data_IF_565294388854
#
_entry.id   IF_565294388854
#
_cell.length_a   1.000
_cell.length_b   1.000
_cell.length_c   1.000
_cell.angle_alpha   90.00
_cell.angle_beta   90.00
_cell.angle_gamma   90.00
#
_symmetry.space_group_name_H-M   'P 1'
#
loop_
_entity.id
_entity.type
_entity.pdbx_description
1 polymer ?
#
# COMPACT_ATOMS: atom_id res chain seq x y z
N UNK A 1 -7.01 -2.30 -1.55
CA UNK A 1 -6.93 -1.09 -0.60
C UNK A 1 -6.09 -0.91 1.01
N UNK A 2 -6.08 -0.17 1.17
CA UNK A 2 -5.25 0.45 2.31
C UNK A 2 -6.17 0.89 3.10
N UNK A 3 -5.99 1.30 4.79
CA UNK A 3 -6.62 1.23 5.74
C UNK A 3 -5.51 2.15 6.39
N UNK A 4 -6.66 3.35 6.50
CA UNK A 4 -5.27 4.62 7.21
C UNK A 4 -5.98 4.44 8.93
N UNK A 5 -5.08 4.02 9.67
CA UNK A 5 -5.46 3.81 11.45
C UNK A 5 -4.39 5.13 11.54
N UNK A 6 -4.86 5.27 13.55
CA UNK A 6 -4.27 5.68 14.40
C UNK A 6 -5.26 6.26 15.12
N UNK A 7 -4.51 6.57 16.37
CA UNK A 7 -5.16 6.71 17.41
C UNK A 7 -5.76 8.57 17.14
N UNK A 8 -6.48 9.17 17.99
CA UNK A 8 -7.03 10.55 18.13
C UNK A 8 -6.21 11.63 18.38
N UNK A 9 -6.43 12.79 17.23
CA UNK A 9 -5.26 13.78 17.25
C UNK A 9 -4.25 13.34 17.15
N UNK A 10 -3.72 12.50 15.71
CA UNK A 10 -2.27 12.25 15.45
C UNK A 10 -2.43 12.71 13.94
N UNK A 11 -3.54 13.51 13.59
CA UNK A 11 -3.35 13.73 12.34
C UNK A 11 -3.59 13.18 11.30
N UNK A 12 -4.64 12.16 11.62
CA UNK A 12 -4.93 11.23 10.66
C UNK A 12 -6.01 11.58 9.43
N UNK A 13 -7.08 12.36 10.15
CA UNK A 13 -8.15 12.83 9.54
C UNK A 13 -6.76 13.84 8.21
N UNK A 14 -6.23 14.84 8.85
CA UNK A 14 -5.83 15.80 7.96
C UNK A 14 -4.84 15.03 6.47
N UNK A 15 -4.55 13.90 7.19
CA UNK A 15 -3.30 13.44 6.06
C UNK A 15 -4.35 12.46 4.92
N UNK A 16 -5.81 12.00 5.55
CA UNK A 16 -6.91 11.71 4.41
C UNK A 16 -7.69 12.72 4.06
N UNK A 17 -7.47 13.81 4.49
CA UNK A 17 -8.28 14.73 3.29
C UNK A 17 -7.49 15.61 2.17
N UNK A 18 -5.74 15.54 2.69
CA UNK A 18 -4.82 15.68 1.87
C UNK A 18 -5.19 14.73 0.14
N UNK A 19 -4.80 13.27 0.87
CA UNK A 19 -5.16 12.17 0.17
C UNK A 19 -6.37 12.61 -1.22
N UNK A 20 -7.26 12.82 -0.16
CA UNK A 20 -9.08 12.94 -1.01
C UNK A 20 -8.97 14.17 -1.97
N UNK A 21 -8.45 15.28 -1.61
CA UNK A 21 -8.20 16.60 -2.23
C UNK A 21 -6.98 16.35 -4.16
N UNK A 22 -5.99 15.57 -3.66
CA UNK A 22 -5.30 15.10 -4.84
C UNK A 22 -5.96 13.98 -5.86
N UNK A 23 -7.19 13.68 -4.98
CA UNK A 23 -7.57 12.09 -5.94
C UNK A 23 -7.91 12.52 -7.64
N UNK A 24 -7.72 11.17 -7.67
CA UNK A 24 -8.30 10.73 -8.94
C UNK A 24 -9.38 11.15 -9.56
N UNK A 25 -9.51 11.41 -11.31
CA UNK A 25 -11.24 11.83 -11.81
C UNK A 25 -11.87 10.63 -11.28
N UNK A 26 -13.04 10.11 -11.01
CA UNK A 26 -13.74 8.98 -11.04
C UNK A 26 -13.98 8.21 -12.68
N UNK A 27 -14.17 9.47 -13.25
CA UNK A 27 -14.69 8.58 -14.58
C UNK A 27 -13.61 7.63 -15.39
N UNK A 28 -12.25 7.71 -14.83
CA UNK A 28 -10.69 6.89 -15.43
C UNK A 28 -10.78 5.47 -14.00
N UNK A 29 -11.61 5.60 -13.50
CA UNK A 29 -11.23 4.30 -12.55
C UNK A 29 -12.96 3.91 -12.11
N UNK A 30 -13.48 3.36 -12.94
CA UNK A 30 -14.74 2.52 -12.68
C UNK A 30 -15.09 1.55 -11.69
N UNK A 31 -14.18 1.27 -10.73
CA UNK A 31 -13.79 0.71 -9.66
C UNK A 31 -14.39 1.40 -8.15
N UNK A 32 -14.56 2.70 -8.49
CA UNK A 32 -14.48 3.61 -7.35
C UNK A 32 -15.95 3.73 -6.85
N UNK A 33 -15.98 3.70 -5.75
CA UNK A 33 -17.12 3.51 -4.54
C UNK A 33 -17.28 4.90 -3.98
N UNK A 34 -18.62 5.50 -4.60
CA UNK A 34 -18.65 6.93 -3.53
C UNK A 34 -19.12 6.60 -2.52
N UNK A 35 -18.01 6.83 -1.74
CA UNK A 35 -18.15 6.72 -0.18
C UNK A 35 -17.37 7.65 0.76
N UNK A 36 -17.65 8.67 1.38
CA UNK A 36 -17.01 9.56 2.26
C UNK A 36 -15.74 9.14 2.91
N UNK A 37 -15.37 8.18 3.51
CA UNK A 37 -13.95 7.21 3.99
C UNK A 37 -13.11 6.40 3.16
N UNK A 38 -13.63 6.49 1.38
CA UNK A 38 -12.60 6.08 0.64
C UNK A 38 -12.43 7.28 -0.49
N UNK A 39 -10.55 7.14 -0.31
CA UNK A 39 -9.91 8.17 -1.49
C UNK A 39 -9.15 6.92 -2.30
N UNK A 40 -9.47 7.79 -3.68
CA UNK A 40 -9.13 7.17 -4.80
C UNK A 40 -7.86 8.12 -4.86
N UNK A 41 -6.18 7.64 -5.40
CA UNK A 41 -5.57 8.36 -4.98
C UNK A 41 -4.57 8.00 -6.53
N UNK A 42 -4.32 8.53 -6.96
CA UNK A 42 -3.14 8.35 -8.22
C UNK A 42 -1.50 8.35 -7.46
N UNK A 43 -1.30 7.36 -8.21
CA UNK A 43 0.74 6.89 -7.70
C UNK A 43 1.25 7.80 -8.69
N UNK A 44 2.14 8.63 -8.43
CA UNK A 44 2.88 9.22 -8.89
C UNK A 44 4.17 8.27 -9.83
N UNK A 45 4.55 8.54 -11.14
CA UNK A 45 4.94 8.19 -12.05
C UNK A 45 5.62 8.88 -12.69
N UNK A 46 6.25 9.37 -12.59
CA UNK A 46 7.21 10.38 -13.56
C UNK A 46 7.08 9.83 -15.57
N UNK A 47 7.30 8.53 -15.44
CA UNK A 47 7.50 7.78 -16.57
C UNK A 47 6.58 7.86 -17.11
N UNK A 48 5.58 8.21 -17.11
CA UNK A 48 4.39 8.83 -17.61
C UNK A 48 4.12 10.39 -18.27
N UNK A 49 4.56 11.30 -17.54
CA UNK A 49 5.11 12.47 -18.01
C UNK A 49 5.90 12.39 -18.84
N UNK A 50 7.08 11.66 -19.00
CA UNK A 50 8.42 11.36 -19.86
C UNK A 50 7.40 10.54 -21.08
N UNK A 51 6.83 9.82 -21.13
CA UNK A 51 6.26 9.34 -22.41
C UNK A 51 5.83 10.10 -23.05
N UNK A 52 4.33 10.74 -22.73
CA UNK A 52 3.63 11.78 -22.68
C UNK A 52 3.90 12.97 -23.43
N UNK A 53 5.70 13.66 -23.23
CA UNK A 53 6.01 14.19 -23.91
C UNK A 53 6.35 13.44 -25.80
N UNK A 54 7.03 12.45 -25.17
CA UNK A 54 7.30 12.09 -26.23
C UNK A 54 6.16 11.51 -27.61
N UNK A 55 5.22 11.02 -27.08
CA UNK A 55 4.39 10.56 -27.85
C UNK A 55 3.20 11.96 -28.16
N UNK A 56 3.66 12.93 -27.63
CA UNK A 56 2.18 14.37 -27.63
C UNK A 56 1.42 13.69 -27.25
N UNK A 57 1.03 13.09 -26.12
CA UNK A 57 -0.43 12.85 -25.87
C UNK A 57 -1.25 13.81 -25.43
N UNK A 58 -2.60 14.07 -25.78
CA UNK A 58 -3.94 14.75 -25.35
C UNK A 58 -4.25 13.93 -23.83
N UNK A 59 -4.17 13.19 -23.10
CA UNK A 59 -4.24 12.52 -21.69
C UNK A 59 -3.47 11.70 -21.19
N UNK A 60 -2.83 12.06 -20.06
CA UNK A 60 -1.99 10.99 -18.93
C UNK A 60 -2.76 10.49 -18.22
N UNK A 61 -3.14 9.42 -17.80
CA UNK A 61 -3.76 8.38 -16.97
C UNK A 61 -2.78 7.80 -16.07
N UNK A 62 -2.98 8.35 -14.90
CA UNK A 62 -1.33 7.35 -13.69
C UNK A 62 -2.30 6.06 -12.94
N UNK A 63 -1.97 5.04 -12.63
CA UNK A 63 -2.50 4.52 -11.70
C UNK A 63 -2.97 4.97 -10.45
N UNK A 64 -4.13 3.85 -10.03
CA UNK A 64 -4.36 4.79 -8.24
C UNK A 64 -4.87 3.46 -8.00
N UNK A 65 -4.72 3.37 -6.52
CA UNK A 65 -4.91 2.21 -5.11
C UNK A 65 -6.20 3.30 -4.84
N UNK A 66 -6.84 2.52 -3.59
CA UNK A 66 -7.53 3.32 -2.57
C UNK A 66 -7.15 3.01 -1.29
N UNK A 67 -7.46 4.21 -0.97
CA UNK A 67 -7.43 4.40 0.88
C UNK A 67 -8.55 4.84 1.45
N UNK A 68 -8.80 3.89 2.73
CA UNK A 68 -9.96 4.27 3.45
C UNK A 68 -9.19 4.48 4.81
N UNK A 69 -10.45 5.38 5.36
CA UNK A 69 -10.51 5.89 6.60
C UNK A 69 -10.99 5.48 7.43
N UNK A 70 -10.18 4.72 8.60
CA UNK A 70 -10.79 3.76 9.24
C UNK A 70 -11.25 4.63 10.66
N UNK A 71 -12.35 4.52 11.14
CA UNK A 71 -13.32 5.44 12.40
C UNK A 71 -11.61 4.93 13.51
N UNK A 72 -11.69 6.17 14.76
CA UNK A 72 -10.82 5.89 15.13
C UNK A 72 -10.90 4.63 16.43
N UNK A 73 -10.11 4.04 16.82
CA UNK A 73 -9.51 2.93 17.68
C UNK A 73 -10.17 3.28 19.15
N UNK A 74 -11.10 2.99 19.76
CA UNK A 74 -11.12 3.25 21.30
C UNK A 74 -10.40 1.84 22.04
N UNK A 75 -9.95 1.95 22.90
CA UNK A 75 -8.96 0.79 23.99
C UNK A 75 -10.49 -0.02 24.43
N UNK A 76 -10.10 -1.47 24.63
CA UNK A 76 -11.06 -2.68 24.53
C UNK A 76 -12.25 -2.97 23.42
N UNK A 77 -11.91 -2.44 21.85
CA UNK A 77 -11.55 -2.38 20.71
C UNK A 77 -12.56 -4.03 20.07
N UNK A 78 -11.32 -5.28 20.79
CA UNK A 78 -11.45 -6.36 20.96
C UNK A 78 -12.35 -7.00 22.05
N UNK A 79 -13.29 -6.55 22.73
CA UNK A 79 -14.46 -6.87 23.46
C UNK A 79 -15.58 -6.60 22.61
N UNK A 80 -15.71 -5.95 22.16
CA UNK A 80 -16.73 -5.79 21.51
C UNK A 80 -17.21 -4.63 22.14
N UNK A 81 -16.99 -3.84 22.08
CA UNK A 81 -17.55 -2.29 22.80
C UNK A 81 -17.66 -1.40 21.87
N UNK A 82 -18.90 -1.23 21.40
CA UNK A 82 -19.08 0.04 20.68
C UNK A 82 -18.98 0.43 19.15
N UNK A 83 -17.80 1.30 18.76
CA UNK A 83 -17.20 1.55 17.51
C UNK A 83 -15.77 0.61 17.44
N UNK A 84 -15.30 -0.14 18.56
CA UNK A 84 -14.49 -0.93 18.72
C UNK A 84 -14.87 -1.78 17.27
N UNK A 85 -15.74 -2.76 17.33
CA UNK A 85 -16.13 -3.94 16.22
C UNK A 85 -16.02 -3.71 14.73
N UNK A 86 -16.25 -2.37 14.71
CA UNK A 86 -16.38 -1.56 13.27
C UNK A 86 -15.10 -0.80 12.81
N UNK A 87 -14.19 -0.91 13.73
CA UNK A 87 -12.53 -0.64 13.92
C UNK A 87 -11.80 -1.91 13.36
N UNK A 88 -12.62 -2.64 13.87
CA UNK A 88 -11.81 -4.15 13.81
C UNK A 88 -12.39 -4.67 11.89
N UNK A 89 -13.34 -4.49 11.96
CA UNK A 89 -14.05 -5.02 10.87
C UNK A 89 -13.89 -4.41 9.72
N UNK A 90 -13.25 -3.16 9.96
CA UNK A 90 -13.09 -2.34 8.71
C UNK A 90 -11.43 -2.79 8.25
N UNK A 91 -10.67 -3.05 9.36
CA UNK A 91 -9.17 -3.90 8.92
C UNK A 91 -9.16 -4.62 8.39
N UNK A 92 -10.20 -5.89 8.79
CA UNK A 92 -10.12 -6.99 8.37
C UNK A 92 -10.20 -7.15 6.85
N UNK A 93 -11.00 -5.83 6.23
CA UNK A 93 -11.53 -5.92 4.91
C UNK A 93 -10.31 -5.27 3.77
N UNK A 94 -9.42 -4.43 4.50
CA UNK A 94 -8.53 -3.87 4.06
C UNK A 94 -7.37 -4.90 3.46
N UNK A 95 -6.25 -4.98 2.58
CA UNK A 95 -5.13 -5.61 2.00
C UNK A 95 -3.74 -4.85 2.86
N UNK A 96 -3.80 -3.62 3.22
CA UNK A 96 -2.49 -3.50 4.10
C UNK A 96 -2.73 -2.08 4.90
N UNK A 97 -2.13 -1.57 5.45
CA UNK A 97 -2.64 -0.93 6.52
C UNK A 97 -1.62 0.62 6.81
N UNK A 98 -1.82 1.89 6.36
CA UNK A 98 -1.05 2.75 6.81
C UNK A 98 -1.20 3.70 8.71
N UNK A 99 -0.20 3.23 9.70
CA UNK A 99 -0.46 3.37 10.51
C UNK A 99 0.35 5.18 10.66
N UNK A 100 -0.72 5.91 10.84
CA UNK A 100 -0.74 7.11 11.36
C UNK A 100 0.20 7.54 12.72
N UNK A 101 1.18 8.01 13.34
CA UNK A 101 2.03 7.69 14.24
C UNK A 101 2.39 9.35 14.60
N UNK A 102 1.32 10.36 15.99
CA UNK A 102 2.06 11.69 16.16
C UNK A 102 3.29 11.40 16.48
N UNK A 103 3.92 12.49 16.45
CA UNK A 103 5.54 12.55 16.40
C UNK A 103 6.11 14.16 16.44
N UNK A 104 4.69 14.68 16.56
CA UNK A 104 4.59 16.59 16.17
C UNK A 104 4.83 16.75 18.31
N UNK A 105 4.42 18.02 18.58
CA UNK A 105 4.57 18.65 19.86
C UNK A 105 3.58 19.85 19.54
N UNK A 106 2.12 19.95 19.62
CA UNK A 106 1.44 21.32 19.50
C UNK A 106 0.41 21.08 20.74
N UNK A 107 0.70 22.79 21.49
CA UNK A 107 -0.29 22.49 22.97
C UNK A 107 -1.40 23.04 22.49
N UNK A 108 -2.44 23.16 20.97
CA UNK A 108 -3.34 23.20 21.14
C UNK A 108 -3.69 21.91 20.74
N UNK A 109 -3.63 21.05 20.13
CA UNK A 109 -3.69 19.47 20.39
C UNK A 109 -3.28 18.84 21.08
N UNK A 110 -4.55 18.46 21.88
CA UNK A 110 -4.13 16.95 23.04
C UNK A 110 -3.90 15.53 22.54
N UNK A 111 -2.99 15.09 22.96
CA UNK A 111 -3.19 13.58 22.71
C UNK A 111 -4.13 13.14 23.69
N UNK A 112 -4.52 11.64 23.40
CA UNK A 112 -5.62 10.95 24.07
C UNK A 112 -5.09 10.64 25.58
N UNK A 113 -3.96 10.09 25.32
CA UNK A 113 -3.04 9.89 26.77
C UNK A 113 -2.45 10.75 27.49
N UNK A 114 -2.66 12.19 27.18
CA UNK A 114 -1.60 13.30 27.62
C UNK A 114 -0.60 13.67 27.44
N UNK A 115 0.31 12.27 26.76
CA UNK A 115 1.86 12.91 26.57
C UNK A 115 1.92 12.13 25.57
N UNK A 116 2.80 12.55 24.27
CA UNK A 116 3.44 12.33 23.14
C UNK A 116 4.42 10.82 23.24
N UNK A 117 3.95 9.78 22.85
CA UNK A 117 4.79 8.50 22.95
C UNK A 117 4.76 7.42 21.69
N UNK A 118 5.38 7.77 20.63
CA UNK A 118 4.96 7.03 19.23
C UNK A 118 5.09 5.65 19.38
N UNK A 119 5.44 4.56 20.43
CA UNK A 119 5.79 3.83 20.49
C UNK A 119 4.83 2.95 21.40
N UNK A 120 4.65 3.69 22.71
CA UNK A 120 2.68 3.76 22.98
C UNK A 120 1.43 3.61 22.17
N UNK A 121 1.85 4.35 21.23
CA UNK A 121 -0.01 4.91 20.55
C UNK A 121 0.59 3.29 19.77
N UNK A 122 1.62 3.05 18.78
CA UNK A 122 1.68 1.83 18.28
C UNK A 122 1.19 0.18 18.65
N UNK A 123 1.65 0.17 20.04
CA UNK A 123 1.47 -1.02 21.04
C UNK A 123 -0.07 -1.04 21.79
N UNK A 124 -0.28 0.26 21.43
CA UNK A 124 -2.30 0.16 21.89
C UNK A 124 -2.98 -0.23 20.35
N UNK A 125 -2.28 0.07 19.18
CA UNK A 125 -3.52 -0.13 18.11
C UNK A 125 -2.79 -2.03 18.03
N UNK A 126 -1.83 -2.26 18.21
CA UNK A 126 -1.44 -3.73 18.30
C UNK A 126 -1.81 -4.44 18.90
N UNK A 127 -1.88 -4.13 20.38
CA UNK A 127 -2.85 -5.32 21.50
C UNK A 127 -3.89 -5.21 20.83
N UNK A 128 -4.79 -4.17 20.65
CA UNK A 128 -6.39 -4.57 20.27
C UNK A 128 -6.13 -5.65 18.43
N UNK A 129 -5.45 -5.69 18.14
CA UNK A 129 -5.20 -6.74 16.77
C UNK A 129 -4.48 -7.98 17.40
N UNK A 130 -3.99 -8.00 17.66
CA UNK A 130 -3.44 -9.15 18.96
C UNK A 130 -4.87 -10.32 19.73
N UNK A 131 -5.19 -9.16 20.60
CA UNK A 131 -6.35 -9.32 21.30
C UNK A 131 -7.46 -9.91 20.57
N UNK A 132 -7.82 -9.73 19.11
CA UNK A 132 -9.04 -9.82 18.32
C UNK A 132 -8.33 -11.19 17.60
N UNK A 133 -7.12 -11.26 17.23
CA UNK A 133 -6.68 -12.72 16.12
C UNK A 133 -6.62 -13.90 17.16
N UNK A 134 -5.93 -13.42 19.04
CA UNK A 134 -5.78 -14.89 19.57
C UNK A 134 -7.14 -15.28 19.48
N UNK A 135 -8.48 -14.45 20.09
CA UNK A 135 -9.39 -14.93 20.37
C UNK A 135 -10.21 -16.10 19.34
N UNK A 136 -9.92 -14.96 17.92
CA UNK A 136 -10.27 -16.10 16.78
C UNK A 136 -9.11 -17.43 16.58
N UNK A 137 -8.02 -17.59 16.67
CA UNK A 137 -7.23 -18.18 16.65
C UNK A 137 -7.66 -19.71 18.20
N UNK A 138 -8.41 -18.93 19.57
CA UNK A 138 -8.67 -20.12 20.05
C UNK A 138 -10.13 -20.80 19.78
N UNK A 139 -10.92 -19.96 19.27
CA UNK A 139 -12.12 -21.06 18.13
C UNK A 139 -11.87 -21.53 17.54
N UNK A 140 -10.71 -21.61 16.65
CA UNK A 140 -10.25 -22.25 15.57
C UNK A 140 -9.10 -23.45 16.52
N UNK A 141 -9.03 -23.84 17.12
CA UNK A 141 -8.03 -24.20 18.12
C UNK A 141 -9.14 -25.33 18.67
N UNK A 142 -10.35 -24.76 19.28
CA UNK A 142 -11.08 -25.50 20.10
C UNK A 142 -11.77 -26.42 18.87
N UNK A 143 -12.20 -25.80 17.90
CA UNK A 143 -12.90 -27.09 16.82
C UNK A 143 -11.50 -28.17 16.27
N UNK A 144 -10.62 -27.87 16.42
CA UNK A 144 -9.22 -28.79 16.05
C UNK A 144 -9.02 -29.83 16.83
N UNK A 145 -9.42 -29.31 17.89
CA UNK A 145 -8.94 -30.64 19.07
C UNK A 145 -9.89 -31.63 19.10
N UNK A 146 -11.36 -31.62 18.85
CA UNK A 146 -12.37 -32.99 18.82
C UNK A 146 -12.09 -33.29 17.67
N UNK A 147 -11.07 -32.77 16.44
CA UNK A 147 -11.07 -33.39 15.14
C UNK A 147 -9.39 -34.46 14.93
N UNK A 148 -8.42 -33.76 15.83
CA UNK A 148 -7.14 -33.68 15.91
C UNK A 148 -6.87 -35.10 15.86
N UNK A 149 -7.67 -36.36 16.57
CA UNK A 149 -7.23 -37.50 16.84
C UNK A 149 -8.08 -38.35 15.81
N UNK A 150 -8.19 -38.19 15.12
CA UNK A 150 -8.91 -38.90 14.09
C UNK A 150 -8.33 -38.44 12.55
N UNK A 151 -7.56 -37.49 12.40
CA UNK A 151 -6.93 -36.52 11.37
C UNK A 151 -5.74 -36.20 11.57
N UNK A 152 -4.57 -36.88 11.06
CA UNK A 152 -2.87 -36.19 11.25
C UNK A 152 -3.01 -34.66 10.71
N UNK A 153 -3.74 -34.19 9.72
CA UNK A 153 -3.59 -32.93 8.71
C UNK A 153 -4.02 -31.89 9.79
N UNK A 154 -5.19 -32.46 10.80
CA UNK A 154 -6.01 -31.32 11.32
C UNK A 154 -4.80 -31.12 12.74
N UNK A 155 -4.22 -32.65 13.02
CA UNK A 155 -3.21 -32.45 14.45
C UNK A 155 -2.26 -31.25 13.84
N UNK A 156 -1.54 -31.41 12.94
CA UNK A 156 -0.62 -30.56 12.14
C UNK A 156 -1.17 -28.83 11.81
N UNK A 157 -2.28 -29.06 12.23
CA UNK A 157 -2.71 -27.62 11.82
C UNK A 157 -3.20 -27.08 13.00
N UNK A 158 -3.54 -27.72 14.28
CA UNK A 158 -3.31 -27.87 15.38
C UNK A 158 -2.22 -27.09 16.49
N UNK A 159 -1.09 -27.82 15.99
CA UNK A 159 0.23 -27.20 16.14
C UNK A 159 0.41 -25.71 15.78
N UNK A 160 0.30 -25.92 14.15
CA UNK A 160 0.39 -24.40 13.67
C UNK A 160 -0.52 -23.29 14.36
N UNK A 161 -1.51 -23.88 14.68
CA UNK A 161 -2.53 -22.57 15.17
C UNK A 161 -1.86 -22.42 16.59
N UNK A 162 -1.69 -23.04 17.41
CA UNK A 162 -1.02 -23.06 18.76
C UNK A 162 0.17 -22.39 19.21
N UNK A 163 1.32 -22.56 17.77
CA UNK A 163 2.61 -21.54 17.79
C UNK A 163 2.12 -20.29 17.48
N UNK A 164 1.43 -20.21 16.36
CA UNK A 164 1.07 -18.91 16.55
C UNK A 164 0.53 -17.63 17.37
N UNK A 165 -0.63 -18.58 18.27
CA UNK A 165 -1.33 -18.26 19.62
C UNK A 165 0.01 -17.48 20.49
N UNK A 166 0.84 -18.84 20.73
CA UNK A 166 2.27 -17.94 21.45
C UNK A 166 2.43 -17.04 20.99
N UNK A 167 2.99 -16.96 19.67
CA UNK A 167 3.82 -15.68 19.22
C UNK A 167 2.71 -14.50 19.38
N UNK A 168 1.59 -14.67 19.34
CA UNK A 168 1.02 -13.41 19.42
C UNK A 168 0.69 -12.89 21.28
N UNK A 169 0.94 -13.79 21.78
CA UNK A 169 1.18 -13.85 23.39
C UNK A 169 2.02 -12.99 23.78
N UNK A 170 3.42 -13.23 23.31
CA UNK A 170 4.46 -12.59 23.17
C UNK A 170 4.87 -11.16 22.56
N UNK A 171 3.60 -10.36 22.26
CA UNK A 171 3.55 -9.56 21.87
C UNK A 171 3.82 -8.97 20.59
N UNK A 172 4.03 -10.02 19.92
CA UNK A 172 4.27 -10.37 17.92
C UNK A 172 3.75 -10.44 17.14
N UNK A 173 3.89 -9.69 16.12
CA UNK A 173 2.61 -9.72 15.22
C UNK A 173 2.93 -10.94 14.48
N UNK A 174 2.22 -11.23 13.87
CA UNK A 174 1.58 -12.46 12.66
C UNK A 174 2.29 -12.48 11.35
N UNK A 175 2.72 -11.14 11.09
CA UNK A 175 3.46 -10.83 9.91
C UNK A 175 5.18 -10.75 9.86
N UNK A 176 4.99 -11.29 10.93
CA UNK A 176 6.77 -11.72 11.17
C UNK A 176 7.06 -13.38 11.18
N UNK A 177 6.08 -13.64 12.03
CA UNK A 177 5.63 -15.67 12.38
C UNK A 177 6.14 -16.27 11.30
N UNK A 178 7.72 -17.39 11.66
CA UNK A 178 8.25 -17.79 10.57
C UNK A 178 7.57 -19.56 10.31
N UNK A 179 6.93 -19.65 8.65
CA UNK A 179 6.77 -21.15 8.90
C UNK A 179 7.79 -22.03 8.61
N UNK A 180 7.19 -22.84 8.58
CA UNK A 180 8.50 -24.42 8.55
C UNK A 180 8.19 -24.43 7.10
N UNK A 181 7.30 -24.58 6.15
CA UNK A 181 6.77 -24.85 4.81
C UNK A 181 6.18 -24.19 4.19
N UNK A 182 5.59 -24.57 2.87
CA UNK A 182 4.95 -23.81 2.09
C UNK A 182 3.21 -24.92 2.64
N UNK A 183 2.71 -25.80 3.08
CA UNK A 183 1.45 -25.87 3.26
C UNK A 183 1.59 -25.12 4.71
N UNK A 184 2.27 -24.49 6.14
CA UNK A 184 1.96 -23.74 6.52
C UNK A 184 1.39 -22.37 6.14
N UNK A 185 2.41 -21.86 5.44
CA UNK A 185 2.40 -20.69 4.30
C UNK A 185 0.55 -20.62 4.01
N UNK A 186 0.34 -21.42 3.62
CA UNK A 186 -1.12 -21.44 2.63
C UNK A 186 -1.95 -21.33 4.14
N UNK A 187 -1.86 -22.13 5.15
CA UNK A 187 -2.46 -21.90 5.86
C UNK A 187 -2.26 -20.49 6.74
N UNK A 188 -1.98 -20.09 7.06
CA UNK A 188 -1.26 -18.88 7.52
C UNK A 188 -2.05 -17.49 6.86
N UNK A 189 -1.81 -17.68 5.79
CA UNK A 189 -2.30 -16.72 4.65
C UNK A 189 -4.37 -17.14 4.40
N UNK A 190 -4.39 -18.28 4.62
CA UNK A 190 -6.20 -18.27 5.13
C UNK A 190 -6.70 -17.66 6.18
N UNK A 191 -5.94 -17.50 7.46
CA UNK A 191 -7.03 -17.39 8.54
C UNK A 191 -6.77 -15.54 8.20
N UNK A 192 -6.81 -14.93 7.79
CA UNK A 192 -6.87 -13.31 7.36
C UNK A 192 -6.55 -12.67 8.84
N UNK A 193 -5.36 -13.16 9.14
CA UNK A 193 -5.43 -12.61 10.67
C UNK A 193 -5.03 -11.05 10.43
N UNK A 194 -5.58 -10.17 11.30
CA UNK A 194 -5.34 -8.53 11.44
C UNK A 194 -3.64 -8.52 11.40
N UNK A 195 -2.97 -9.62 12.53
CA UNK A 195 -1.43 -8.85 12.66
C UNK A 195 -0.69 -9.18 11.80
N UNK A 196 -1.64 -10.19 10.64
CA UNK A 196 -0.68 -10.68 9.38
C UNK A 196 -0.51 -9.54 8.42
N UNK A 197 -1.54 -8.77 7.87
CA UNK A 197 -1.05 -7.56 7.47
C UNK A 197 -0.55 -6.90 7.22
N UNK A 198 0.51 -6.48 6.18
CA UNK A 198 1.61 -5.22 5.43
C UNK A 198 1.48 -3.97 6.70
N UNK A 199 2.21 -3.22 7.08
CA UNK A 199 2.31 -2.26 7.60
C UNK A 199 3.23 -1.23 7.33
N UNK A 200 3.18 0.08 7.44
CA UNK A 200 3.64 1.23 6.56
C UNK A 200 3.40 2.01 8.00
N UNK A 201 4.48 2.84 8.31
CA UNK A 201 4.32 4.03 9.67
C UNK A 201 4.48 5.20 8.65
N UNK A 202 3.32 5.90 9.26
CA UNK A 202 3.30 7.17 8.72
C UNK A 202 3.49 8.00 9.86
N UNK A 203 5.00 8.45 10.13
CA UNK A 203 5.51 9.67 11.40
C UNK A 203 5.23 10.85 11.33
N UNK A 204 3.93 11.46 11.74
CA UNK A 204 3.70 13.00 11.33
C UNK A 204 4.48 13.69 12.18
N UNK A 205 4.89 14.81 11.37
CA UNK A 205 5.79 15.65 12.16
C UNK A 205 5.44 17.11 11.82
N UNK A 206 6.23 18.02 12.52
CA UNK A 206 6.10 19.61 11.97
C UNK A 206 7.12 19.62 11.09
N UNK A 207 6.38 20.74 10.02
CA UNK A 207 7.70 21.18 9.19
C UNK A 207 8.89 21.24 9.26
N UNK A 208 9.32 21.63 9.97
CA UNK A 208 10.97 21.71 11.17
C UNK A 208 11.60 20.24 10.90
N UNK A 209 11.06 19.08 10.67
CA UNK A 209 11.52 18.03 10.87
C UNK A 209 11.90 17.36 9.43
N UNK A 210 10.92 18.06 8.04
CA UNK A 210 10.89 17.34 6.75
C UNK A 210 12.60 17.49 6.36
N UNK A 211 13.58 18.17 6.34
CA UNK A 211 14.37 18.58 5.99
C UNK A 211 15.57 17.67 5.74
N UNK A 212 15.37 17.14 6.91
CA UNK A 212 16.69 15.89 7.72
C UNK A 212 15.95 14.52 7.70
N UNK A 213 14.78 14.82 7.16
CA UNK A 213 13.84 13.34 7.66
C UNK A 213 13.85 12.84 8.39
N UNK A 214 13.28 14.15 10.12
CA UNK A 214 13.42 13.69 11.17
C UNK A 214 14.20 12.95 12.05
N UNK A 215 15.51 13.68 11.32
CA UNK A 215 16.83 13.04 12.22
C UNK A 215 17.17 13.43 13.53
N UNK A 216 16.85 14.93 13.74
CA UNK A 216 16.87 15.30 15.21
C UNK A 216 15.27 15.17 15.91
N UNK A 217 14.51 14.28 15.69
CA UNK A 217 13.37 14.01 16.07
C UNK A 217 13.39 12.46 17.09
N UNK A 218 13.34 12.11 18.33
CA UNK A 218 13.53 11.58 18.87
C UNK A 218 12.31 10.42 19.10
N UNK A 219 10.78 10.63 18.69
CA UNK A 219 9.73 10.02 18.07
C UNK A 219 10.03 9.57 16.79
N UNK A 220 10.67 10.21 16.48
CA UNK A 220 10.56 9.64 14.87
C UNK A 220 12.06 8.48 15.10
N UNK A 221 12.81 8.73 15.15
CA UNK A 221 13.82 7.46 15.27
C UNK A 221 13.45 6.33 16.04
N UNK A 222 12.85 6.78 17.21
CA UNK A 222 12.33 5.74 18.13
C UNK A 222 11.29 4.22 16.95
N UNK A 223 10.32 5.54 16.47
CA UNK A 223 9.37 4.62 15.75
C UNK A 223 10.05 3.88 14.20
N UNK A 224 11.46 4.60 13.84
CA UNK A 224 12.71 3.93 12.89
C UNK A 224 13.10 2.52 13.47
N UNK A 225 13.19 3.00 14.53
CA UNK A 225 14.01 1.33 15.14
C UNK A 225 13.21 0.35 15.05
N UNK A 226 12.02 1.06 15.83
CA UNK A 226 10.70 0.13 16.47
C UNK A 226 10.57 -0.69 14.48
N UNK A 227 10.26 0.08 13.88
CA UNK A 227 10.19 -0.43 11.84
C UNK A 227 10.93 -1.31 11.40
N UNK A 228 12.35 -1.26 11.68
CA UNK A 228 13.10 -1.76 11.68
C UNK A 228 13.45 -3.03 12.10
N UNK A 229 12.78 -3.38 13.19
CA UNK A 229 12.74 -4.95 13.70
C UNK A 229 11.92 -5.44 13.60
N UNK A 230 10.57 -5.16 12.76
CA UNK A 230 9.30 -5.55 12.20
C UNK A 230 9.26 -5.33 11.02
N UNK A 231 10.79 -5.23 10.02
CA UNK A 231 10.89 -5.05 8.66
C UNK A 231 9.64 -4.44 8.17
N UNK A 232 9.36 -3.33 8.58
CA UNK A 232 8.16 -2.29 7.93
C UNK A 232 9.01 -1.05 7.43
N UNK A 233 8.63 -0.17 6.62
CA UNK A 233 8.80 0.92 6.59
C UNK A 233 8.13 2.25 7.17
N UNK A 234 8.92 2.72 7.14
CA UNK A 234 8.32 4.54 8.22
C UNK A 234 8.97 5.85 6.61
N UNK A 235 7.83 6.57 6.71
CA UNK A 235 7.68 7.46 5.91
C UNK A 235 7.39 8.94 6.74
N UNK A 236 8.20 9.73 7.00
CA UNK A 236 8.32 11.11 7.65
C UNK A 236 7.84 12.25 7.30
N UNK A 237 6.02 12.04 7.19
CA UNK A 237 5.52 13.07 6.84
C UNK A 237 4.84 14.57 7.48
N UNK A 238 4.36 15.62 7.09
CA UNK A 238 3.83 16.67 8.08
C UNK A 238 2.06 17.11 7.20
N UNK A 239 1.34 16.31 8.08
CA UNK A 239 -0.34 16.34 7.09
C UNK A 239 -0.28 17.84 7.54
N UNK A 240 0.32 18.67 7.84
CA UNK A 240 -0.11 20.21 7.78
C UNK A 240 0.40 20.64 6.35
N UNK A 241 1.75 20.12 5.80
CA UNK A 241 2.37 20.82 4.76
C UNK A 241 1.55 20.22 3.55
N UNK A 242 1.01 18.63 3.76
CA UNK A 242 0.38 18.06 2.63
C UNK A 242 -0.87 18.46 2.42
N UNK A 243 -1.52 19.12 3.38
CA UNK A 243 -2.74 19.99 3.21
C UNK A 243 -2.60 21.19 1.88
N UNK A 244 -1.45 22.15 2.72
CA UNK A 244 -1.09 23.07 1.96
C UNK A 244 -0.65 22.63 0.68
N UNK A 245 0.00 21.50 0.03
CA UNK A 245 1.06 21.24 -1.38
C UNK A 245 -1.20 20.87 -1.97
N UNK A 246 -1.67 20.03 -1.22
CA UNK A 246 -2.74 19.56 -2.05
C UNK A 246 -3.52 20.67 -2.94
N UNK A 247 -3.36 21.81 -2.49
CA UNK A 247 -4.10 23.39 -3.12
C UNK A 247 -2.82 23.30 -4.50
N UNK A 248 -1.99 23.46 -4.19
CA UNK A 248 -1.17 24.13 -5.60
C UNK A 248 -1.29 22.97 -6.65
N UNK A 249 -0.83 24.06 -7.96
CA UNK A 249 -0.52 23.38 -8.71
C UNK A 249 0.88 22.68 -9.00
N UNK A 250 1.15 21.97 -10.34
CA UNK A 250 2.27 21.10 -10.65
C UNK A 250 3.45 22.01 -10.01
N UNK A 251 3.29 23.16 -11.01
CA UNK A 251 4.79 23.97 -10.54
C UNK A 251 4.91 25.08 -9.41
N UNK A 252 3.61 25.40 -8.58
CA UNK A 252 3.89 25.54 -7.57
C UNK A 252 4.56 24.50 -6.29
N UNK A 253 3.94 23.42 -6.58
CA UNK A 253 4.24 22.08 -5.59
C UNK A 253 5.67 22.07 -6.00
N UNK A 254 5.88 22.43 -7.20
CA UNK A 254 7.48 21.74 -7.00
C UNK A 254 8.60 22.76 -6.74
N UNK A 255 7.99 24.25 -6.59
CA UNK A 255 8.84 25.43 -5.80
C UNK A 255 8.41 25.33 -4.41
N UNK A 256 7.59 24.75 -4.29
CA UNK A 256 7.44 24.76 -2.26
C UNK A 256 8.34 23.80 -2.05
N UNK A 257 8.17 22.46 -2.57
CA UNK A 257 9.08 21.30 -2.23
C UNK A 257 10.81 21.49 -2.13
N UNK A 258 11.28 22.27 -3.17
CA UNK A 258 12.46 23.27 -3.43
C UNK A 258 12.71 23.90 -2.52
N UNK A 259 11.90 25.09 -1.70
CA UNK A 259 12.44 25.55 -1.07
C UNK A 259 11.80 24.77 0.51
N UNK A 260 11.56 23.73 0.49
CA UNK A 260 11.73 22.68 1.76
C UNK A 260 12.95 22.02 1.64
N UNK A 261 13.62 22.11 0.43
CA UNK A 261 14.94 20.78 0.57
C UNK A 261 14.24 19.44 0.11
N UNK A 262 13.30 18.98 -0.27
CA UNK A 262 12.56 18.23 -0.90
C UNK A 262 12.46 17.57 -2.42
N UNK A 263 12.78 16.86 -2.92
CA UNK A 263 12.23 16.17 -4.14
C UNK A 263 10.73 15.96 -4.25
N UNK A 264 10.59 15.32 -3.16
CA UNK A 264 9.28 14.88 -3.33
C UNK A 264 8.58 14.77 -1.87
N UNK A 265 6.83 15.07 -1.46
CA UNK A 265 6.71 14.48 -0.29
C UNK A 265 6.58 13.69 0.48
N UNK A 266 6.65 13.51 1.49
CA UNK A 266 6.77 12.32 2.41
C UNK A 266 5.29 11.46 2.38
N UNK A 267 4.25 12.16 1.72
CA UNK A 267 3.04 11.34 1.37
C UNK A 267 3.06 10.82 -0.11
N UNK A 268 3.83 11.51 -0.95
CA UNK A 268 3.74 10.92 -2.92
C UNK A 268 4.85 9.97 -2.59
N UNK A 269 5.76 9.80 -1.70
CA UNK A 269 6.80 8.36 -1.27
C UNK A 269 5.77 7.35 -0.89
N UNK A 270 5.11 7.64 0.15
CA UNK A 270 4.27 6.66 1.11
C UNK A 270 3.37 5.88 -0.15
N UNK A 271 2.98 6.70 -0.70
CA UNK A 271 1.79 6.18 -1.67
C UNK A 271 2.57 4.84 -2.73
N UNK A 272 3.56 5.76 -2.97
CA UNK A 272 4.13 4.78 -4.15
C UNK A 272 4.70 3.65 -3.22
N UNK A 273 5.42 3.34 -1.78
CA UNK A 273 5.48 2.43 -1.44
C UNK A 273 4.49 1.68 -0.95
N UNK A 274 3.08 2.45 -0.66
CA UNK A 274 2.08 1.56 -0.73
C UNK A 274 1.58 1.09 -1.77
N UNK A 275 1.62 1.12 -2.52
CA UNK A 275 1.53 0.08 -4.41
C UNK A 275 2.40 -0.82 -4.46
N UNK A 276 3.40 -0.50 -3.70
CA UNK A 276 4.99 -1.87 -3.93
C UNK A 276 4.49 -2.87 -2.88
N UNK A 277 3.98 -2.12 -1.60
CA UNK A 277 3.45 -3.01 -0.66
C UNK A 277 2.45 -3.93 -0.79
N UNK A 278 1.66 -3.40 -1.65
CA UNK A 278 0.12 -4.01 -2.44
C UNK A 278 0.89 -5.52 -3.05
N UNK A 279 1.63 -5.32 -3.61
CA UNK A 279 2.80 -6.35 -4.79
C UNK A 279 2.36 -5.76 -6.11
N UNK A 280 1.94 -4.75 -6.28
CA UNK A 280 1.56 -3.85 -7.26
C UNK A 280 2.54 -3.44 -8.31
N UNK A 281 2.66 -3.98 -9.61
CA UNK A 281 3.55 -3.22 -10.50
C UNK A 281 2.46 -2.24 -11.58
N UNK A 282 3.16 -1.45 -12.45
CA UNK A 282 2.90 -0.89 -14.12
C UNK A 282 3.36 -1.23 -15.26
N UNK A 283 2.45 -1.86 -15.98
CA UNK A 283 2.94 -1.29 -17.78
C UNK A 283 2.39 -0.45 -17.78
N UNK A 284 3.16 0.08 -19.27
CA UNK A 284 2.86 1.46 -19.82
C UNK A 284 2.02 0.86 -21.27
N UNK A 285 1.21 1.92 -21.32
CA UNK A 285 0.89 2.13 -23.07
C UNK A 285 0.95 3.26 -23.41
N UNK A 286 1.63 3.74 -24.28
CA UNK A 286 1.60 5.39 -25.01
C UNK A 286 1.06 4.82 -26.84
N UNK A 287 0.75 6.20 -26.42
CA UNK A 287 0.29 7.07 -27.89
C UNK A 287 -0.12 8.00 -27.84
N UNK A 288 -0.29 8.42 -28.76
CA UNK A 288 -1.31 10.38 -29.14
C UNK A 288 -2.56 10.71 -27.95
N UNK A 289 -3.50 9.07 -28.26
CA UNK A 289 -4.54 9.69 -27.61
C UNK A 289 -4.88 9.40 -25.84
N UNK A 290 -3.51 8.52 -25.79
CA UNK A 290 -3.30 8.73 -24.26
C UNK A 290 -2.48 8.27 -23.84
N UNK A 291 -1.73 8.34 -22.58
CA UNK A 291 -0.66 7.40 -21.83
C UNK A 291 -1.11 6.89 -20.38
N UNK A 292 -0.80 5.51 -20.52
CA UNK A 292 -1.59 5.07 -19.24
C UNK A 292 -0.93 4.30 -18.69
N UNK A 293 -0.96 4.10 -17.13
CA UNK A 293 -0.27 3.20 -16.63
C UNK A 293 -1.79 1.85 -16.00
N UNK A 294 -0.82 0.98 -15.97
CA UNK A 294 -1.78 -0.17 -16.18
C UNK A 294 -1.40 -0.58 -14.88
N UNK A 295 -2.44 -1.35 -13.84
CA UNK A 295 -1.91 -2.13 -12.53
C UNK A 295 -1.86 -3.09 -12.81
N UNK A 296 -1.55 -3.81 -12.49
CA UNK A 296 -1.52 -5.60 -12.28
C UNK A 296 -0.25 -5.83 -11.24
N UNK A 297 -0.81 -7.13 -10.89
CA UNK A 297 -0.26 -7.91 -9.76
C UNK A 297 1.22 -8.46 -10.10
N UNK A 298 2.59 -8.44 -9.31
CA UNK A 298 3.87 -8.71 -9.77
C UNK A 298 3.58 -10.06 -10.29
N UNK A 299 4.13 -10.70 -10.93
CA UNK A 299 3.85 -12.08 -11.50
C UNK A 299 3.21 -12.49 -12.60
N UNK A 300 2.32 -11.25 -13.02
CA UNK A 300 1.15 -11.85 -13.97
C UNK A 300 2.02 -11.80 -15.40
N UNK A 301 1.11 -12.45 -15.97
CA UNK A 301 1.43 -12.70 -17.21
C UNK A 301 0.87 -11.98 -18.44
N UNK A 302 1.44 -12.16 -19.64
CA UNK A 302 1.14 -11.07 -20.46
C UNK A 302 -0.97 -11.34 -21.04
N UNK A 303 -1.41 -12.48 -21.31
CA UNK A 303 -2.79 -12.81 -21.49
C UNK A 303 -3.44 -11.99 -20.42
N UNK A 304 -3.56 -11.95 -19.20
CA UNK A 304 -4.09 -11.57 -18.35
C UNK A 304 -3.54 -10.09 -18.07
N UNK A 305 -2.49 -9.94 -18.01
CA UNK A 305 -2.16 -8.12 -18.41
C UNK A 305 -2.81 -7.83 -18.99
N UNK A 306 -2.86 -7.98 -20.49
CA UNK A 306 -3.43 -7.59 -21.79
C UNK A 306 -5.18 -7.34 -21.59
N UNK A 307 -5.79 -8.63 -20.32
CA UNK A 307 -6.78 -8.57 -20.00
C UNK A 307 -7.50 -6.97 -19.18
N UNK A 308 -6.10 -6.71 -18.83
CA UNK A 308 -6.74 -5.34 -17.93
C UNK A 308 -7.29 -3.98 -19.40
N UNK A 309 -6.97 -4.42 -20.29
CA UNK A 309 -7.05 -3.09 -21.42
C UNK A 309 -8.45 -3.42 -21.66
N UNK A 310 -8.98 -4.84 -22.12
CA UNK A 310 -10.31 -5.74 -22.64
C UNK A 310 -9.94 -6.79 -22.42
N UNK A 311 -11.20 -7.28 -21.90
CA UNK A 311 -11.54 -8.69 -21.72
C UNK A 311 -11.03 -9.60 -22.83
N UNK A 312 -11.42 -9.32 -24.15
CA UNK A 312 -11.33 -10.04 -25.66
C UNK A 312 -9.63 -10.30 -25.99
N UNK A 313 -8.52 -9.27 -25.31
CA UNK A 313 -7.20 -9.13 -25.27
C UNK A 313 -6.65 -10.50 -24.69
N UNK A 314 -7.73 -11.10 -23.75
CA UNK A 314 -6.79 -11.87 -23.21
C UNK A 314 -7.37 -13.42 -23.09
N UNK A 315 -8.51 -13.16 -24.17
CA UNK A 315 -9.22 -14.60 -24.40
C UNK A 315 -8.27 -14.67 -26.07
N UNK A 316 -8.34 -13.39 -26.83
CA UNK A 316 -7.40 -13.91 -28.06
C UNK A 316 -6.16 -13.46 -28.07
N UNK A 317 -5.36 -13.68 -26.89
CA UNK A 317 -4.46 -13.15 -26.86
C UNK A 317 -2.94 -14.48 -27.39
N UNK A 318 -2.32 -13.68 -28.27
CA UNK A 318 -1.16 -14.32 -28.99
C UNK A 318 0.26 -14.41 -28.93
N UNK A 319 0.50 -12.79 -29.12
CA UNK A 319 1.64 -12.39 -28.47
C UNK A 319 1.40 -10.79 -28.32
N UNK A 320 2.86 -9.78 -27.70
CA UNK A 320 2.33 -8.61 -27.45
C UNK A 320 3.90 -8.42 -27.76
N UNK A 321 3.73 -6.97 -28.48
CA UNK A 321 5.31 -6.48 -28.67
C UNK A 321 5.64 -5.98 -27.34
N UNK A 322 7.00 -5.86 -26.53
CA UNK A 322 7.01 -5.07 -25.02
C UNK A 322 8.60 -4.78 -25.51
N UNK A 323 8.39 -3.24 -25.27
CA UNK A 323 9.85 -2.69 -24.80
C UNK A 323 10.09 -2.15 -23.21
N UNK A 324 11.03 -2.45 -22.82
CA UNK A 324 11.29 -1.57 -21.51
C UNK A 324 11.44 -0.45 -21.73
N UNK A 325 10.71 0.34 -20.48
CA UNK A 325 10.80 1.71 -20.62
C UNK A 325 12.37 2.26 -20.27
N UNK A 326 13.28 1.37 -19.60
CA UNK A 326 14.77 2.03 -19.83
C UNK A 326 15.01 1.98 -20.70
N UNK A 327 15.09 0.88 -22.13
CA UNK A 327 15.52 0.45 -22.81
C UNK A 327 14.82 1.23 -23.89
N UNK A 328 13.65 1.80 -23.98
CA UNK A 328 12.88 3.04 -24.73
C UNK A 328 13.79 4.26 -24.81
N UNK A 329 14.18 4.51 -23.52
CA UNK A 329 14.60 5.99 -23.12
C UNK A 329 15.98 6.10 -23.62
N UNK A 330 16.89 4.57 -23.23
CA UNK A 330 18.18 4.49 -24.09
C UNK A 330 18.21 4.67 -25.64
N UNK A 331 17.23 4.22 -26.16
CA UNK A 331 17.04 4.91 -27.69
C UNK A 331 16.38 5.60 -27.95
N UNK A 332 15.84 6.38 -27.23
CA UNK A 332 15.21 7.52 -27.28
C UNK A 332 13.62 7.78 -28.43
N UNK A 333 13.49 6.46 -29.28
CA UNK A 333 12.38 5.96 -29.83
C UNK A 333 12.26 4.41 -30.13
N UNK A 334 10.93 4.68 -30.07
CA UNK A 334 10.22 3.25 -30.00
C UNK A 334 10.90 2.69 -31.56
N UNK A 335 10.92 3.06 -32.71
CA UNK A 335 12.18 2.71 -33.73
C UNK A 335 13.04 2.49 -33.49
N UNK A 336 13.61 3.37 -32.87
CA UNK A 336 15.37 3.01 -32.64
C UNK A 336 15.31 1.82 -31.79
N UNK A 337 14.24 1.58 -31.01
CA UNK A 337 14.44 0.71 -30.23
C UNK A 337 14.35 -0.81 -31.07
N UNK A 338 13.40 -0.80 -31.68
CA UNK A 338 13.21 -2.09 -32.60
C UNK A 338 14.43 -2.36 -33.71
N UNK A 339 14.92 -1.30 -33.71
CA UNK A 339 16.25 -1.01 -35.08
C UNK A 339 17.32 -2.11 -33.90
N UNK A 340 17.32 -1.62 -32.44
CA UNK A 340 18.23 -2.26 -32.02
C UNK A 340 17.81 -4.07 -31.14
N UNK A 341 16.79 -4.16 -32.09
CA UNK A 341 16.24 -5.46 -31.34
C UNK A 341 15.87 -5.75 -29.81
N UNK A 342 15.40 -4.58 -29.06
CA UNK A 342 15.04 -3.97 -27.90
C UNK A 342 13.64 -4.78 -27.70
N UNK A 343 12.65 -3.95 -29.05
CA UNK A 343 11.57 -4.31 -29.19
C UNK A 343 11.44 -5.70 -29.19
N UNK A 344 10.40 -6.81 -28.18
CA UNK A 344 10.46 -7.89 -28.29
C UNK A 344 9.18 -8.22 -28.53
N UNK A 345 8.79 -9.76 -28.86
CA UNK A 345 7.94 -10.63 -29.15
C UNK A 345 7.68 -11.17 -28.16
N UNK A 346 6.72 -11.43 -27.38
CA UNK A 346 6.50 -12.04 -26.05
C UNK A 346 5.67 -12.94 -26.22
N UNK A 347 5.15 -14.32 -25.91
CA UNK A 347 4.05 -14.91 -25.75
C UNK A 347 3.28 -15.02 -24.51
N UNK A 348 2.28 -16.40 -24.36
CA UNK A 348 1.68 -16.30 -22.86
C UNK A 348 2.14 -16.72 -21.89
N UNK A 349 3.60 -17.21 -22.18
CA UNK A 349 4.55 -17.72 -20.63
C UNK A 349 5.24 -16.60 -19.98
N UNK A 350 4.98 -15.17 -21.15
CA UNK A 350 5.91 -14.25 -20.49
C UNK A 350 5.30 -13.35 -19.05
N UNK A 351 6.39 -13.25 -18.66
CA UNK A 351 5.75 -12.45 -17.13
C UNK A 351 6.16 -11.22 -17.38
N UNK A 352 5.04 -10.11 -17.17
CA UNK A 352 5.36 -8.80 -17.35
C UNK A 352 5.82 -8.14 -16.32
N UNK A 353 6.45 -7.10 -16.45
CA UNK A 353 7.61 -6.49 -15.70
C UNK A 353 7.13 -5.23 -15.45
N UNK A 354 7.31 -4.46 -14.06
CA UNK A 354 7.36 -3.09 -14.10
C UNK A 354 7.83 -2.18 -14.89
N UNK A 355 7.05 -0.75 -15.71
CA UNK A 355 7.64 -0.48 -16.70
C UNK A 355 7.78 -0.86 -17.64
N UNK A 356 7.43 -2.34 -18.52
CA UNK A 356 7.08 -2.75 -19.75
C UNK A 356 6.03 -1.71 -20.43
N UNK A 357 6.57 -1.23 -21.66
CA UNK A 357 5.64 -0.53 -22.25
C UNK A 357 5.28 -1.79 -23.11
N UNK A 358 3.88 -2.12 -23.35
CA UNK A 358 3.41 -2.69 -23.87
C UNK A 358 2.63 -2.26 -25.31
N UNK A 359 3.08 -2.50 -26.64
CA UNK A 359 2.64 -2.08 -27.71
C UNK A 359 1.85 -3.76 -28.48
N UNK A 360 0.44 -3.37 -28.00
CA UNK A 360 -0.51 -4.45 -28.66
C UNK A 360 -0.43 -4.37 -30.28
N UNK A 361 -0.22 -6.14 -30.46
CA UNK A 361 -0.93 -6.79 -31.36
C UNK A 361 -2.35 -7.05 -31.69
N UNK A 362 -2.76 -6.81 -32.20
CA UNK A 362 -4.29 -7.35 -32.40
C UNK A 362 -4.23 -8.72 -32.78
N UNK A 363 -4.73 -9.80 -32.34
CA UNK A 363 -4.45 -11.09 -33.01
C UNK A 363 -5.89 -10.99 -34.02
N UNK A 364 -5.48 -11.44 -35.16
CA UNK A 364 -6.07 -11.19 -36.57
C UNK A 364 -7.32 -12.08 -36.27
#
# INVERSE_FOLDING_TARGET
KLGIVGLPNVGKSTLFNSLTKAGAESANYPFCTIDPNVGVVTVPDERLNVLGEMYHTKKIVPAAIEFVDIAGLVKGASKGEGLGNQFLANIREVDAIVHVVRCFEDSNIVHVDGSIDPIRDIETINLELIFSDIEMLERRIAKAVKVARNDKAVAKELELLERIKAYLEENKMARSFTVNDEDEQVLLESYNLLTYKPVIFAANVTEDDLANDGADNEGVQAVKEYAEKEDCEVFVVCAQIEQEIAELDDDEKKMFLEDLGLEESGLEKLIKASYSLLGLISYLTAGEPEVRAWTIKKGTKAPQAAGKIHSDFERGFIRAEIVSYDDLMECGTYTAAKEKGLVRLEGKEYVVQDGDCLLYTSPS
#
